data_IF_719609741859
#
_entry.id   IF_719609741859
#
_cell.length_a   1.000
_cell.length_b   1.000
_cell.length_c   1.000
_cell.angle_alpha   90.00
_cell.angle_beta   90.00
_cell.angle_gamma   90.00
#
_symmetry.space_group_name_H-M   'P 1'
#
loop_
_entity.id
_entity.type
_entity.pdbx_description
1 polymer ?
#
# COMPACT_ATOMS: atom_id res chain seq x y z
N UNK A 1 16.33 -55.39 -54.86
CA UNK A 1 16.00 -53.74 -54.98
C UNK A 1 14.66 -53.23 -54.60
N UNK A 2 15.15 -52.19 -53.36
CA UNK A 2 14.78 -51.09 -52.30
C UNK A 2 13.24 -52.34 -51.64
N UNK A 3 12.84 -52.14 -50.49
CA UNK A 3 13.05 -51.10 -49.35
C UNK A 3 12.03 -50.02 -49.60
N UNK A 4 11.07 -49.70 -48.19
CA UNK A 4 10.55 -48.88 -47.54
C UNK A 4 10.12 -49.38 -46.55
N UNK A 5 9.70 -49.53 -45.05
CA UNK A 5 10.05 -48.62 -44.12
C UNK A 5 8.48 -48.92 -43.60
N UNK A 6 7.81 -49.62 -42.67
CA UNK A 6 6.91 -48.94 -42.11
C UNK A 6 7.87 -48.37 -41.01
N UNK A 7 6.81 -47.23 -40.73
CA UNK A 7 7.48 -46.66 -39.51
C UNK A 7 6.72 -46.21 -38.62
N UNK A 8 7.02 -47.29 -37.72
CA UNK A 8 6.69 -47.35 -36.60
C UNK A 8 7.63 -46.31 -35.54
N UNK A 9 6.86 -45.55 -35.63
CA UNK A 9 6.73 -44.23 -35.04
C UNK A 9 6.00 -44.79 -33.32
N UNK A 10 7.37 -45.44 -32.67
CA UNK A 10 7.38 -45.81 -30.83
C UNK A 10 7.62 -44.35 -30.67
N UNK A 11 5.98 -43.65 -30.42
CA UNK A 11 6.07 -42.70 -29.04
C UNK A 11 6.36 -43.11 -27.79
N UNK A 12 8.11 -42.36 -27.43
CA UNK A 12 8.81 -42.22 -26.27
C UNK A 12 7.78 -42.58 -24.69
N UNK A 13 7.24 -43.87 -24.65
CA UNK A 13 6.09 -44.07 -23.15
C UNK A 13 7.36 -43.16 -22.42
N UNK A 14 6.88 -42.04 -22.11
CA UNK A 14 7.58 -40.97 -21.02
C UNK A 14 6.26 -41.52 -19.88
N UNK A 15 6.27 -42.33 -19.00
CA UNK A 15 5.27 -41.97 -17.84
C UNK A 15 5.55 -40.92 -17.12
N UNK A 16 4.89 -39.83 -17.81
CA UNK A 16 5.00 -38.47 -16.80
C UNK A 16 4.61 -38.70 -15.86
N UNK A 17 4.54 -38.73 -14.63
CA UNK A 17 4.27 -38.95 -13.35
C UNK A 17 3.59 -37.73 -12.58
N UNK A 18 4.03 -36.64 -13.56
CA UNK A 18 3.29 -35.41 -13.33
C UNK A 18 2.96 -34.69 -14.51
N UNK A 19 1.77 -34.45 -13.94
CA UNK A 19 0.65 -33.26 -14.58
C UNK A 19 0.63 -32.31 -14.55
N UNK A 20 0.15 -31.45 -15.51
CA UNK A 20 0.18 -29.65 -15.55
C UNK A 20 -0.36 -29.05 -14.77
N UNK A 21 -1.26 -30.05 -13.61
CA UNK A 21 -1.88 -29.38 -12.38
C UNK A 21 -0.88 -29.89 -11.49
N UNK A 22 0.03 -30.75 -10.98
CA UNK A 22 1.03 -31.15 -10.26
C UNK A 22 2.11 -29.64 -10.66
N UNK A 23 2.80 -29.39 -12.02
CA UNK A 23 3.27 -28.36 -12.06
C UNK A 23 2.72 -26.90 -11.92
N UNK A 24 1.86 -27.04 -11.70
CA UNK A 24 0.50 -24.97 -11.47
C UNK A 24 0.86 -25.31 -9.83
N UNK A 25 0.24 -26.05 -8.84
CA UNK A 25 0.05 -26.75 -7.41
C UNK A 25 1.90 -26.21 -7.35
N UNK A 26 2.63 -26.93 -7.81
CA UNK A 26 4.37 -26.55 -7.47
C UNK A 26 4.69 -24.79 -7.37
N UNK A 27 4.21 -24.84 -8.56
CA UNK A 27 4.84 -23.49 -8.97
C UNK A 27 3.57 -22.71 -8.27
N UNK A 28 2.61 -22.01 -7.35
CA UNK A 28 1.66 -21.80 -6.69
C UNK A 28 2.34 -21.65 -5.31
N UNK A 29 3.00 -22.98 -5.05
CA UNK A 29 3.98 -23.54 -3.73
C UNK A 29 5.36 -23.16 -3.52
N UNK A 30 6.18 -22.64 -4.53
CA UNK A 30 7.22 -21.73 -4.78
C UNK A 30 6.71 -20.42 -4.77
N UNK A 31 5.57 -19.68 -5.31
CA UNK A 31 5.69 -18.53 -5.27
C UNK A 31 4.34 -18.20 -4.31
N UNK A 32 3.82 -18.32 -3.53
CA UNK A 32 3.03 -17.78 -2.66
C UNK A 32 3.94 -16.71 -1.66
N UNK A 33 3.39 -15.74 -2.39
CA UNK A 33 3.38 -14.09 -1.98
C UNK A 33 3.59 -14.45 -0.22
N UNK A 34 4.80 -14.65 0.34
CA UNK A 34 4.73 -14.74 1.90
C UNK A 34 3.89 -13.10 1.97
N UNK A 35 2.71 -13.00 3.20
CA UNK A 35 2.54 -11.80 3.31
C UNK A 35 3.15 -11.21 4.07
N UNK A 36 3.61 -9.49 3.97
CA UNK A 36 4.44 -8.81 4.67
C UNK A 36 4.44 -8.86 6.04
N UNK A 37 5.61 -9.01 6.67
CA UNK A 37 6.11 -9.23 7.99
C UNK A 37 5.60 -7.77 8.48
N UNK A 38 5.35 -7.64 9.87
CA UNK A 38 5.02 -6.25 10.73
C UNK A 38 6.17 -5.86 10.34
N UNK A 39 7.47 -5.92 10.44
CA UNK A 39 8.56 -5.08 10.55
C UNK A 39 8.93 -4.73 8.97
N UNK A 40 8.05 -5.18 7.88
CA UNK A 40 8.21 -4.28 6.55
C UNK A 40 6.69 -3.35 6.11
N UNK A 41 5.77 -3.50 6.94
CA UNK A 41 4.71 -2.86 6.89
C UNK A 41 5.27 -1.66 8.24
N UNK A 42 6.07 -1.60 8.67
CA UNK A 42 6.27 -0.64 9.52
C UNK A 42 7.54 0.16 9.07
N UNK A 43 8.41 -0.42 8.35
CA UNK A 43 9.23 0.58 7.38
C UNK A 43 8.30 1.16 6.11
N UNK A 44 7.16 0.38 5.95
CA UNK A 44 6.35 0.98 4.64
C UNK A 44 5.81 2.35 5.30
N UNK A 45 5.39 1.92 6.70
CA UNK A 45 4.88 3.67 7.25
C UNK A 45 5.97 4.14 7.52
N UNK A 46 7.43 4.31 7.89
CA UNK A 46 8.17 4.99 7.91
C UNK A 46 9.02 5.75 6.23
N UNK A 47 8.78 4.68 5.06
CA UNK A 47 8.68 5.23 3.91
C UNK A 47 7.36 6.26 3.42
N UNK A 48 6.43 5.99 4.01
CA UNK A 48 5.70 6.68 4.02
C UNK A 48 5.27 8.58 4.30
N UNK A 49 5.84 8.29 5.56
CA UNK A 49 6.46 9.50 6.67
C UNK A 49 7.20 10.23 5.65
N UNK A 50 8.29 9.65 5.07
CA UNK A 50 9.51 10.12 4.56
C UNK A 50 9.36 10.80 3.65
N UNK A 51 8.19 9.98 2.56
CA UNK A 51 7.75 10.87 1.15
C UNK A 51 6.97 12.30 1.47
N UNK A 52 6.12 12.18 2.65
CA UNK A 52 5.26 13.12 2.90
C UNK A 52 6.03 14.25 3.66
N UNK A 53 6.80 14.04 4.24
CA UNK A 53 7.99 15.20 4.63
C UNK A 53 8.62 15.62 3.57
N UNK A 54 9.35 14.93 2.58
CA UNK A 54 9.73 15.69 1.49
C UNK A 54 8.86 16.30 0.94
N UNK A 55 7.50 15.86 0.18
CA UNK A 55 6.61 16.51 -0.58
C UNK A 55 5.53 17.88 0.85
N UNK A 56 5.27 17.88 1.91
CA UNK A 56 5.68 18.71 2.57
C UNK A 56 6.21 19.60 3.42
N UNK A 57 7.27 19.53 2.98
CA UNK A 57 8.35 20.27 4.02
C UNK A 57 8.52 21.36 4.91
N UNK A 58 7.56 22.09 4.62
CA UNK A 58 7.50 23.65 4.75
C UNK A 58 6.43 23.66 5.78
N UNK A 59 5.68 22.78 5.68
CA UNK A 59 3.93 23.04 6.44
C UNK A 59 3.33 21.68 6.72
N UNK A 60 3.30 21.70 8.78
CA UNK A 60 3.03 20.69 9.33
C UNK A 60 1.68 19.58 8.66
N UNK A 61 0.98 20.46 8.95
CA UNK A 61 -0.31 20.28 8.11
C UNK A 61 -0.56 19.60 6.41
N UNK A 62 0.37 19.82 5.55
CA UNK A 62 0.24 19.57 4.55
C UNK A 62 1.17 17.71 4.64
N UNK A 63 2.22 17.68 5.61
CA UNK A 63 3.20 16.78 5.81
C UNK A 63 1.78 15.56 6.42
N UNK A 64 1.08 15.88 7.20
CA UNK A 64 0.20 15.05 8.11
C UNK A 64 -0.19 14.74 7.26
N UNK A 65 -1.37 15.72 6.31
CA UNK A 65 -2.30 15.44 5.34
C UNK A 65 -1.81 14.11 4.05
N UNK A 66 -0.53 14.20 3.73
CA UNK A 66 -0.07 13.35 2.56
C UNK A 66 0.40 11.91 3.64
N UNK A 67 0.81 11.66 4.95
CA UNK A 67 1.00 10.87 5.80
C UNK A 67 -0.18 9.98 6.14
N UNK A 68 -1.27 10.66 6.57
CA UNK A 68 -2.50 9.90 6.61
C UNK A 68 -2.97 9.65 4.96
N UNK A 69 -3.24 9.81 4.16
CA UNK A 69 -3.79 9.67 2.23
C UNK A 69 -2.73 8.33 2.79
N UNK A 70 -1.66 8.39 2.96
CA UNK A 70 -0.52 7.39 2.13
C UNK A 70 -0.75 6.15 3.26
N UNK A 71 -0.78 6.70 4.31
CA UNK A 71 -1.18 4.78 5.23
C UNK A 71 -2.56 4.71 4.92
N UNK A 72 -3.59 5.19 4.40
CA UNK A 72 -4.70 4.92 4.09
C UNK A 72 -4.74 4.27 2.32
N UNK A 73 -4.04 4.81 1.76
CA UNK A 73 -3.66 4.17 0.21
C UNK A 73 -3.32 2.64 0.40
N UNK A 74 -2.27 2.66 1.63
CA UNK A 74 -1.63 1.19 1.80
C UNK A 74 -2.31 0.32 2.11
N UNK A 75 -2.49 1.00 3.74
CA UNK A 75 -3.01 0.10 4.37
C UNK A 75 -5.42 -0.46 4.28
N UNK A 76 -4.96 0.70 3.85
CA UNK A 76 -6.81 0.43 3.65
C UNK A 76 -7.45 1.34 4.83
N UNK A 77 -8.62 1.10 5.47
CA UNK A 77 -9.19 2.12 6.18
C UNK A 77 -9.92 1.84 7.41
N UNK A 78 -9.95 0.37 7.45
CA UNK A 78 -10.66 -0.24 8.59
C UNK A 78 -9.05 -1.00 9.69
N UNK A 79 -8.92 -0.07 10.84
CA UNK A 79 -8.14 -0.23 11.41
C UNK A 79 -8.07 -1.62 12.41
N UNK A 80 -9.50 -2.35 12.13
CA UNK A 80 -9.76 -3.10 13.41
C UNK A 80 -9.15 -4.42 12.74
N UNK A 81 -8.92 -4.86 11.51
CA UNK A 81 -8.41 -5.72 11.01
C UNK A 81 -7.15 -6.19 11.71
N UNK A 82 -7.07 -8.02 12.12
CA UNK A 82 -6.04 -8.05 12.25
C UNK A 82 -4.90 -7.76 12.00
N UNK A 83 -4.52 -8.16 10.42
CA UNK A 83 -3.14 -7.95 9.63
C UNK A 83 -2.64 -6.38 9.98
N UNK A 84 -3.26 -5.31 10.04
CA UNK A 84 -2.91 -3.97 10.02
C UNK A 84 -2.94 -3.45 11.19
N UNK A 85 -3.90 -3.92 12.58
CA UNK A 85 -4.14 -3.51 13.49
C UNK A 85 -2.78 -2.63 14.17
N UNK A 86 -1.67 -3.37 14.16
CA UNK A 86 -0.39 -3.03 14.95
C UNK A 86 0.53 -2.25 14.00
N UNK A 87 0.11 -2.27 12.66
CA UNK A 87 0.62 -1.29 12.23
C UNK A 87 -0.12 -0.01 12.32
N UNK A 88 -1.23 0.13 12.11
CA UNK A 88 -2.01 1.45 12.18
C UNK A 88 -1.54 2.19 13.97
N UNK A 89 -1.22 0.95 15.44
CA UNK A 89 -0.81 1.87 16.35
C UNK A 89 0.49 2.58 16.00
N UNK A 90 1.74 2.03 15.12
CA UNK A 90 2.60 2.81 15.07
C UNK A 90 2.46 4.03 14.03
N UNK A 91 1.75 3.56 13.44
CA UNK A 91 1.34 4.83 12.46
C UNK A 91 0.78 5.87 13.30
N UNK A 92 -0.02 5.65 14.47
CA UNK A 92 -0.64 6.94 15.06
C UNK A 92 0.57 7.26 15.70
N UNK A 93 1.41 6.49 16.36
CA UNK A 93 3.12 7.44 16.79
C UNK A 93 3.73 8.35 16.46
N UNK A 94 3.46 8.24 14.57
CA UNK A 94 3.77 9.25 14.09
C UNK A 94 2.69 10.28 13.46
N UNK A 95 1.56 9.90 14.52
CA UNK A 95 0.61 11.28 14.01
C UNK A 95 -0.93 10.95 13.56
N UNK A 96 -0.69 9.94 12.74
CA UNK A 96 -2.33 9.79 11.91
C UNK A 96 -3.50 9.11 12.82
N UNK A 97 -4.33 10.26 11.41
CA UNK A 97 -5.77 10.27 11.89
C UNK A 97 -5.88 9.65 11.05
N UNK A 98 -7.50 8.78 11.11
CA UNK A 98 -8.37 8.43 10.03
C UNK A 98 -9.23 9.68 9.72
N UNK A 99 -10.04 9.20 8.74
CA UNK A 99 -10.86 10.08 8.13
C UNK A 99 -11.52 10.89 8.95
N UNK A 100 -12.13 10.46 9.86
CA UNK A 100 -13.25 11.35 11.09
C UNK A 100 -12.57 12.00 11.85
N UNK A 101 -11.11 11.42 12.59
CA UNK A 101 -9.77 12.47 13.64
C UNK A 101 -9.74 13.59 12.36
N UNK A 102 -9.19 13.76 11.26
CA UNK A 102 -8.91 14.15 10.15
C UNK A 102 -10.29 15.55 10.00
N UNK A 103 -10.91 14.85 9.62
CA UNK A 103 -11.98 15.94 9.26
C UNK A 103 -12.10 17.10 10.53
N UNK A 104 -12.52 16.64 11.72
CA UNK A 104 -12.75 16.94 12.93
C UNK A 104 -11.38 18.02 13.11
N UNK A 105 -10.48 17.26 12.90
CA UNK A 105 -8.64 18.15 12.47
C UNK A 105 -8.79 20.03 11.86
N UNK A 106 -9.25 19.57 10.53
CA UNK A 106 -9.32 20.49 9.69
C UNK A 106 -11.03 21.27 9.76
N UNK A 107 -11.44 20.53 10.43
CA UNK A 107 -12.81 21.81 10.61
C UNK A 107 -12.48 23.16 12.27
N UNK A 108 -11.98 22.36 12.70
CA UNK A 108 -11.04 23.28 14.35
C UNK A 108 -10.32 24.22 13.58
N UNK A 109 -9.01 23.63 12.78
CA UNK A 109 -8.00 24.16 12.19
C UNK A 109 -8.86 25.82 10.98
N UNK A 110 -10.02 24.97 10.33
CA UNK A 110 -10.74 26.06 9.48
C UNK A 110 -11.49 27.78 10.55
N UNK A 111 -11.81 26.91 11.76
CA UNK A 111 -12.46 27.82 12.84
C UNK A 111 -10.83 29.00 13.20
N UNK A 112 -10.26 28.51 13.10
CA UNK A 112 -9.15 29.28 13.48
C UNK A 112 -8.18 29.96 12.32
N UNK A 113 -8.63 29.96 11.48
CA UNK A 113 -8.04 30.74 9.80
C UNK A 113 -6.94 29.53 9.34
N UNK A 114 -6.76 28.23 9.42
CA UNK A 114 -6.03 27.84 8.32
C UNK A 114 -6.67 26.91 8.09
N UNK A 115 -6.08 26.32 6.76
CA UNK A 115 -6.55 25.41 5.60
C UNK A 115 -6.05 23.71 5.73
N UNK A 116 -6.19 23.30 4.80
CA UNK A 116 -5.60 22.26 4.67
C UNK A 116 -4.39 21.88 3.80
N UNK A 117 -3.77 23.69 2.92
CA UNK A 117 -3.26 23.51 2.31
C UNK A 117 -1.62 24.30 3.42
N UNK A 118 -2.05 24.51 4.97
CA UNK A 118 -0.76 24.42 6.19
C UNK A 118 -0.42 25.70 6.32
N UNK A 119 -0.64 26.80 5.08
CA UNK A 119 0.10 28.00 5.53
C UNK A 119 0.35 28.98 6.53
N UNK A 120 -0.22 29.94 6.15
CA UNK A 120 -0.36 31.09 7.72
C UNK A 120 -1.60 31.22 7.34
N UNK A 121 -1.85 31.74 8.55
CA UNK A 121 -3.47 32.02 9.48
C UNK A 121 -4.15 33.08 8.16
N UNK A 122 -5.32 32.22 7.36
CA UNK A 122 -6.29 33.48 6.23
C UNK A 122 -5.41 33.99 5.52
N UNK A 123 -3.91 33.47 5.01
CA UNK A 123 -2.95 33.67 4.15
C UNK A 123 -3.11 32.78 3.03
N UNK A 124 -4.10 31.84 2.50
CA UNK A 124 -4.25 30.76 1.38
C UNK A 124 -4.04 31.73 0.46
N UNK A 125 -3.30 31.24 -0.71
CA UNK A 125 -3.13 31.39 -2.19
C UNK A 125 -3.66 30.90 -3.19
N UNK A 126 -4.58 29.68 -2.01
CA UNK A 126 -5.41 29.17 -3.38
C UNK A 126 -6.43 29.81 -3.16
N UNK A 127 -7.35 30.98 -2.17
CA UNK A 127 -8.36 31.28 -1.82
C UNK A 127 -8.99 30.83 -1.05
N UNK A 128 -8.54 29.80 0.20
CA UNK A 128 -9.54 29.45 0.60
C UNK A 128 -10.33 30.06 1.93
N UNK A 129 -9.97 30.90 1.57
CA UNK A 129 -10.90 31.97 2.55
C UNK A 129 -11.54 33.41 1.74
N UNK A 130 -11.70 33.09 0.78
CA UNK A 130 -12.30 34.16 -0.46
C UNK A 130 -13.80 33.37 -0.81
N UNK A 131 -14.39 34.11 -0.47
CA UNK A 131 -15.93 34.21 -0.77
C UNK A 131 -16.26 33.50 -2.34
#
# INVERSE_FOLDING_TARGET
>A
MNIDTQSQTTAPIFHNWLTADDFLAFAQGIFKPKAPSIEEMKAKVDDIFSYACKRGSTYETVVHNFFCAGVEGEFGTDETAPEFAEVFKYAREYGYMNATENAAREQADAENGYCHHGLDAMTCPCGCFED
#
